data_IF_916184928672
#
_entry.id   IF_916184928672
#
_cell.length_a   1.000
_cell.length_b   1.000
_cell.length_c   1.000
_cell.angle_alpha   90.00
_cell.angle_beta   90.00
_cell.angle_gamma   90.00
#
_symmetry.space_group_name_H-M   'P 1'
#
loop_
_entity.id
_entity.type
_entity.pdbx_description
1 polymer ?
#
# COMPACT_ATOMS: atom_id res chain seq x y z
N UNK A 1 26.95 12.59 30.16
CA UNK A 1 26.37 12.72 28.99
C UNK A 1 24.62 12.47 28.17
N UNK A 2 24.20 12.40 29.05
CA UNK A 2 22.72 12.51 29.22
C UNK A 2 21.72 13.84 28.62
N UNK A 3 22.15 14.75 30.11
CA UNK A 3 21.56 16.30 29.77
C UNK A 3 21.88 17.07 28.16
N UNK A 4 22.52 16.66 27.84
CA UNK A 4 23.41 17.89 26.30
C UNK A 4 22.14 17.85 25.28
N UNK A 5 22.30 16.15 25.60
CA UNK A 5 21.38 15.27 24.36
C UNK A 5 19.71 16.00 24.68
N UNK A 6 19.48 16.12 25.70
CA UNK A 6 17.74 16.45 26.06
C UNK A 6 17.46 17.89 25.60
N UNK A 7 18.39 18.82 25.81
CA UNK A 7 18.25 19.79 25.55
C UNK A 7 18.55 20.44 23.82
N UNK A 8 19.16 19.53 23.23
CA UNK A 8 19.36 19.75 22.44
C UNK A 8 18.18 19.56 21.36
N UNK A 9 17.48 17.92 21.80
CA UNK A 9 16.49 17.76 21.28
C UNK A 9 14.97 18.67 21.62
N UNK A 10 14.87 18.98 22.48
CA UNK A 10 13.26 20.33 22.97
C UNK A 10 14.17 21.83 22.37
N UNK A 11 15.32 21.95 21.87
CA UNK A 11 15.64 23.33 21.48
C UNK A 11 15.51 23.02 19.83
N UNK A 12 15.82 21.44 19.32
CA UNK A 12 15.21 21.26 17.99
C UNK A 12 13.66 20.89 18.09
N UNK A 13 12.77 20.24 18.70
CA UNK A 13 11.47 20.52 18.78
C UNK A 13 10.78 21.99 18.37
N UNK A 14 11.27 22.90 19.01
CA UNK A 14 10.72 24.10 18.65
C UNK A 14 11.39 25.08 17.30
N UNK A 15 12.40 24.12 16.33
CA UNK A 15 12.24 24.77 15.07
C UNK A 15 12.36 23.51 14.22
N UNK A 16 11.98 22.04 14.60
CA UNK A 16 11.10 21.37 14.09
C UNK A 16 10.26 20.52 14.76
N UNK A 17 8.93 21.43 14.30
CA UNK A 17 7.88 20.23 14.93
C UNK A 17 7.36 19.15 14.19
N UNK A 18 7.20 18.05 15.18
CA UNK A 18 6.36 16.83 14.18
C UNK A 18 5.08 17.80 14.56
N UNK A 19 5.01 17.78 13.12
CA UNK A 19 3.49 18.26 12.96
C UNK A 19 2.70 16.99 11.88
N UNK A 20 1.03 17.09 11.64
CA UNK A 20 0.19 16.47 11.35
C UNK A 20 -0.04 16.68 9.69
N UNK A 21 0.03 15.79 8.79
CA UNK A 21 0.07 16.30 7.22
C UNK A 21 -0.87 16.59 6.95
N UNK A 22 -1.82 16.31 7.35
CA UNK A 22 -3.21 16.77 6.83
C UNK A 22 -3.69 18.02 7.58
N UNK A 23 -3.26 18.69 8.54
CA UNK A 23 -4.00 19.70 9.28
C UNK A 23 -2.95 20.70 9.95
N UNK A 24 -1.33 20.18 10.15
CA UNK A 24 -0.31 20.94 10.40
C UNK A 24 -0.48 20.92 11.81
N UNK A 25 -1.11 20.26 12.58
CA UNK A 25 -1.55 20.24 13.87
C UNK A 25 0.10 20.10 14.76
N UNK A 26 0.73 20.12 15.79
CA UNK A 26 1.06 19.26 16.71
C UNK A 26 0.57 17.75 16.99
N UNK A 27 1.91 16.90 16.42
CA UNK A 27 1.90 15.46 16.41
C UNK A 27 2.14 15.43 18.34
N UNK A 28 1.03 14.51 18.87
CA UNK A 28 0.97 14.35 20.34
C UNK A 28 1.86 12.78 20.56
N UNK A 29 2.45 12.62 21.07
CA UNK A 29 3.28 11.48 22.15
C UNK A 29 2.50 10.17 21.72
N UNK A 30 2.94 9.64 20.47
CA UNK A 30 2.59 8.50 19.63
C UNK A 30 2.10 8.40 18.73
N UNK A 31 1.68 9.44 17.90
CA UNK A 31 1.32 9.97 16.57
C UNK A 31 2.34 10.22 16.20
N UNK A 32 2.71 9.72 14.46
CA UNK A 32 3.59 9.63 13.66
C UNK A 32 3.45 10.61 12.80
N UNK A 33 2.64 10.78 12.12
CA UNK A 33 2.08 11.37 10.49
C UNK A 33 0.93 12.16 10.07
N UNK A 34 -0.43 11.38 11.37
CA UNK A 34 -1.55 12.00 11.04
C UNK A 34 -1.75 12.09 12.45
N UNK A 35 -2.26 12.81 12.98
CA UNK A 35 -3.19 12.92 14.10
C UNK A 35 -4.32 11.98 14.53
N UNK A 36 -4.77 12.02 15.57
CA UNK A 36 -5.85 10.84 15.65
C UNK A 36 -7.17 11.51 15.19
N UNK A 37 -7.23 12.69 15.55
CA UNK A 37 -8.05 13.82 14.42
C UNK A 37 -8.32 13.54 13.05
N UNK A 38 -7.54 13.86 12.27
CA UNK A 38 -7.40 13.53 11.19
C UNK A 38 -7.69 11.92 10.65
N UNK A 39 -7.01 11.22 11.11
CA UNK A 39 -7.52 9.66 11.45
C UNK A 39 -9.13 9.30 11.38
N UNK A 40 -9.14 9.88 12.54
CA UNK A 40 -10.99 9.41 12.91
C UNK A 40 -12.00 10.42 11.59
N UNK A 41 -11.34 11.64 11.26
CA UNK A 41 -12.09 12.26 9.69
C UNK A 41 -11.77 11.50 8.53
N UNK A 42 -10.96 10.18 8.52
CA UNK A 42 -11.24 9.27 7.54
C UNK A 42 -12.50 8.61 7.12
N UNK A 43 -13.19 8.79 6.17
CA UNK A 43 -14.24 7.54 5.90
C UNK A 43 -13.80 6.23 5.50
N UNK A 44 -13.96 5.18 6.90
CA UNK A 44 -13.24 3.78 7.42
C UNK A 44 -14.45 2.73 6.34
N UNK A 45 -14.16 1.74 6.47
CA UNK A 45 -14.88 0.84 6.07
C UNK A 45 -15.03 -0.22 7.32
N UNK A 46 -16.09 0.19 8.32
CA UNK A 46 -16.22 -0.21 9.62
C UNK A 46 -16.98 -1.22 9.67
N UNK A 47 -17.65 -2.28 8.32
CA UNK A 47 -18.49 -3.43 8.29
C UNK A 47 -17.69 -4.90 7.89
N UNK A 48 -17.72 -5.79 8.09
CA UNK A 48 -17.25 -6.93 7.72
C UNK A 48 -17.93 -6.92 6.05
N UNK A 49 -17.23 -7.27 5.27
CA UNK A 49 -16.83 -7.27 3.63
C UNK A 49 -18.09 -5.47 3.18
N UNK A 50 -17.97 -4.63 3.60
CA UNK A 50 -18.43 -3.45 2.89
C UNK A 50 -17.54 -3.16 1.86
N UNK A 51 -16.30 -3.14 2.08
CA UNK A 51 -15.02 -2.67 1.73
C UNK A 51 -15.14 -3.61 0.40
N UNK A 52 -15.34 -5.24 0.32
CA UNK A 52 -15.10 -5.92 -0.43
C UNK A 52 -16.29 -5.83 -1.65
N UNK A 53 -17.76 -5.77 -1.04
CA UNK A 53 -18.66 -5.73 -2.01
C UNK A 53 -18.84 -4.35 -2.82
N UNK A 54 -18.18 -3.21 -2.31
CA UNK A 54 -18.30 -1.68 -2.74
C UNK A 54 -17.16 -1.61 -3.90
N UNK A 55 -15.97 -2.49 -3.43
CA UNK A 55 -14.60 -2.83 -5.02
C UNK A 55 -15.13 -3.79 -5.81
N UNK A 56 -15.55 -4.67 -5.47
CA UNK A 56 -15.82 -5.86 -6.27
C UNK A 56 -17.43 -5.61 -7.87
N UNK A 57 -18.11 -4.24 -7.40
CA UNK A 57 -19.15 -3.85 -7.80
C UNK A 57 -18.26 -2.70 -8.68
N UNK A 58 -17.83 -2.16 -8.01
CA UNK A 58 -17.21 -1.16 -8.85
C UNK A 58 -16.16 -1.77 -10.36
N UNK A 59 -15.11 -2.80 -9.48
CA UNK A 59 -14.18 -3.62 -10.56
C UNK A 59 -15.26 -4.22 -11.98
N UNK A 60 -16.32 -4.98 -11.68
CA UNK A 60 -17.53 -5.33 -12.47
C UNK A 60 -17.96 -4.66 -13.24
N UNK A 61 -18.73 -3.53 -12.94
CA UNK A 61 -18.70 -2.22 -13.67
C UNK A 61 -17.84 -1.95 -14.84
N UNK A 62 -16.64 -1.64 -14.68
CA UNK A 62 -15.97 -0.78 -15.14
C UNK A 62 -14.71 -1.47 -15.95
N UNK A 63 -15.02 -3.22 -15.73
CA UNK A 63 -14.15 -4.13 -16.04
C UNK A 63 -15.08 -5.84 -16.18
N UNK A 64 -16.25 -5.38 -17.03
CA UNK A 64 -16.92 -6.77 -16.92
C UNK A 64 -16.38 -8.10 -17.98
N UNK A 65 -16.48 -8.99 -17.24
CA UNK A 65 -16.00 -10.38 -17.09
C UNK A 65 -14.61 -10.38 -16.94
N UNK A 66 -13.97 -9.51 -15.89
CA UNK A 66 -12.75 -10.14 -15.18
C UNK A 66 -12.99 -11.31 -13.99
N UNK A 67 -12.42 -12.46 -13.77
CA UNK A 67 -12.70 -13.29 -13.03
C UNK A 67 -11.24 -13.87 -12.29
N UNK A 68 -9.93 -13.08 -12.21
CA UNK A 68 -9.22 -13.24 -11.80
C UNK A 68 -8.81 -12.66 -10.17
N UNK A 69 -9.56 -11.29 -10.10
CA UNK A 69 -9.51 -10.75 -8.90
C UNK A 69 -10.68 -11.36 -8.46
N UNK A 70 -10.45 -12.37 -7.37
CA UNK A 70 -11.66 -12.84 -6.05
C UNK A 70 -12.00 -12.17 -4.95
N UNK A 71 -10.96 -10.89 -4.26
CA UNK A 71 -11.63 -10.63 -3.31
C UNK A 71 -10.69 -9.11 -3.66
N UNK A 72 -11.28 -8.23 -2.83
CA UNK A 72 -10.49 -7.05 -2.66
C UNK A 72 -11.00 -6.49 -1.19
N UNK A 73 -10.12 -5.96 -1.00
CA UNK A 73 -9.87 -5.31 0.81
C UNK A 73 -9.40 -3.40 0.79
N UNK A 74 -10.36 -3.00 1.23
CA UNK A 74 -9.49 -1.40 1.68
C UNK A 74 -9.98 -1.00 2.88
N UNK A 75 -8.91 -0.20 3.55
CA UNK A 75 -9.81 0.17 5.04
C UNK A 75 -10.17 1.77 4.88
N UNK A 76 -10.15 2.25 3.16
CA UNK A 76 -10.47 3.73 3.50
C UNK A 76 -11.62 3.66 2.28
N UNK A 77 -12.49 4.70 2.43
CA UNK A 77 -13.28 5.09 1.23
C UNK A 77 -12.27 6.61 0.46
N UNK A 78 -12.03 6.69 -0.84
CA UNK A 78 -11.39 7.66 -1.14
C UNK A 78 -12.67 8.56 -2.11
N UNK A 79 -12.48 9.98 -1.26
CA UNK A 79 -12.95 11.11 -1.73
C UNK A 79 -12.69 12.24 -2.24
N UNK A 80 -12.50 12.79 -3.61
CA UNK A 80 -11.96 14.06 -3.91
C UNK A 80 -11.72 15.26 -2.86
N UNK A 81 -10.72 15.59 -2.73
CA UNK A 81 -10.08 16.62 -2.27
C UNK A 81 -10.91 16.63 -0.50
N UNK A 82 -10.67 15.11 -0.07
CA UNK A 82 -10.60 15.05 1.24
C UNK A 82 -9.47 14.63 1.98
N UNK A 83 -9.48 15.01 3.46
CA UNK A 83 -8.12 14.17 3.92
C UNK A 83 -7.06 13.46 3.95
N UNK A 84 -8.05 12.24 3.33
CA UNK A 84 -7.44 10.85 2.65
C UNK A 84 -6.31 11.26 1.62
N UNK A 85 -6.84 12.16 0.58
CA UNK A 85 -6.46 12.35 -0.18
C UNK A 85 -4.55 13.18 -0.43
N UNK A 86 -4.41 13.69 0.88
CA UNK A 86 -3.69 14.68 1.43
C UNK A 86 -2.81 13.22 1.73
N UNK A 87 -2.84 12.71 2.64
CA UNK A 87 -2.04 11.31 3.10
C UNK A 87 -1.57 10.73 2.12
N UNK A 88 -2.64 10.17 0.87
CA UNK A 88 -1.88 9.59 -0.23
C UNK A 88 -0.64 10.33 -1.18
N UNK A 89 -1.12 11.94 -1.31
CA UNK A 89 -0.47 12.57 -1.54
C UNK A 89 0.60 12.56 -1.39
N UNK A 90 0.79 12.97 0.32
CA UNK A 90 2.08 13.60 0.70
C UNK A 90 3.04 12.07 0.60
N UNK A 91 2.24 10.39 0.47
CA UNK A 91 2.78 9.43 0.35
C UNK A 91 3.90 8.99 -1.00
N UNK A 92 2.96 9.83 -1.97
CA UNK A 92 3.33 9.57 -3.02
C UNK A 92 4.59 10.48 -3.63
N UNK A 93 4.52 11.57 -3.14
CA UNK A 93 5.21 12.72 -3.53
C UNK A 93 5.94 13.36 -2.65
N UNK A 94 5.82 13.13 -1.67
CA UNK A 94 6.31 13.54 0.18
C UNK A 94 7.48 12.77 0.39
N UNK A 95 7.82 11.75 -0.15
CA UNK A 95 9.11 10.84 0.25
C UNK A 95 8.59 9.86 1.66
N UNK A 96 7.55 10.31 2.16
CA UNK A 96 7.31 9.58 3.42
C UNK A 96 7.09 8.32 3.20
N UNK A 97 8.08 7.37 3.56
CA UNK A 97 8.19 5.86 2.97
C UNK A 97 7.89 5.01 4.19
N UNK A 98 7.66 5.80 5.40
CA UNK A 98 7.38 4.92 7.01
C UNK A 98 5.86 5.11 6.56
N UNK A 99 5.14 6.05 6.27
CA UNK A 99 3.39 6.15 6.20
C UNK A 99 3.35 5.22 5.24
N UNK A 100 3.87 5.31 4.07
CA UNK A 100 3.29 3.98 3.54
C UNK A 100 3.33 2.53 3.96
N UNK A 101 4.56 2.14 5.16
CA UNK A 101 4.74 1.15 5.58
C UNK A 101 3.37 1.14 6.77
N UNK A 102 3.48 2.05 7.51
CA UNK A 102 2.07 2.28 8.50
C UNK A 102 0.50 1.64 7.93
N UNK A 103 0.94 2.64 6.88
CA UNK A 103 -0.99 2.19 6.11
C UNK A 103 -0.88 1.23 5.52
N UNK A 104 -0.08 0.36 5.34
CA UNK A 104 0.40 -0.62 4.62
C UNK A 104 -0.19 -2.23 6.14
N UNK A 105 0.68 -1.27 7.00
CA UNK A 105 0.10 -2.12 8.43
C UNK A 105 -1.24 -2.41 8.66
N UNK A 106 -2.13 -0.78 8.88
CA UNK A 106 -3.48 -1.10 8.97
C UNK A 106 -4.03 -1.78 8.08
N UNK A 107 -3.82 -1.75 6.89
CA UNK A 107 -4.26 -2.99 5.88
C UNK A 107 -4.01 -4.25 6.02
N UNK A 108 -2.77 -4.80 6.83
CA UNK A 108 -2.49 -5.82 6.61
C UNK A 108 -3.51 -5.97 8.31
N UNK A 109 -3.74 -5.62 9.35
CA UNK A 109 -4.42 -5.81 9.76
C UNK A 109 -5.76 -5.89 10.12
N UNK A 110 -6.40 -5.19 8.89
CA UNK A 110 -7.74 -5.13 8.39
C UNK A 110 -7.48 -6.67 7.70
N UNK A 111 -6.86 -7.12 6.73
CA UNK A 111 -6.94 -8.64 6.22
C UNK A 111 -6.93 -9.37 7.52
N UNK A 112 -6.68 -9.14 8.40
CA UNK A 112 -6.47 -10.39 9.67
C UNK A 112 -7.44 -10.77 9.75
N UNK A 113 -8.40 -9.39 10.23
CA UNK A 113 -9.55 -9.27 11.20
C UNK A 113 -10.78 -9.96 9.98
N UNK A 114 -10.43 -9.93 8.74
CA UNK A 114 -12.00 -9.57 7.81
C UNK A 114 -12.02 -10.96 7.45
N UNK A 115 -10.67 -11.54 7.33
CA UNK A 115 -10.53 -12.85 6.80
C UNK A 115 -9.55 -13.57 7.64
N UNK A 116 -9.60 -13.80 8.90
CA UNK A 116 -8.85 -14.94 9.63
C UNK A 116 -8.64 -16.49 9.61
N UNK A 117 -9.61 -17.04 8.65
CA UNK A 117 -8.99 -18.61 7.91
C UNK A 117 -8.26 -18.20 6.77
N UNK A 118 -8.02 -17.05 6.00
CA UNK A 118 -7.57 -17.24 4.73
C UNK A 118 -6.36 -17.13 5.06
N UNK A 119 -5.36 -18.17 4.09
CA UNK A 119 -3.43 -18.17 3.56
C UNK A 119 -2.97 -17.73 2.77
N UNK A 120 -2.25 -16.46 2.88
CA UNK A 120 -1.55 -15.93 1.81
C UNK A 120 -0.13 -16.41 1.25
N UNK A 121 0.56 -16.87 0.25
CA UNK A 121 1.84 -17.98 -0.20
C UNK A 121 2.57 -16.62 -0.72
N UNK A 122 2.11 -15.54 -0.65
CA UNK A 122 3.00 -14.02 -1.19
C UNK A 122 2.19 -13.15 -1.40
N UNK A 123 2.64 -11.97 -1.11
CA UNK A 123 2.65 -10.23 -1.79
C UNK A 123 3.25 -9.85 -2.81
N UNK A 124 2.70 -9.69 -3.80
CA UNK A 124 3.42 -9.24 -5.22
C UNK A 124 3.28 -7.71 -5.32
N UNK A 125 3.58 -6.57 -4.86
CA UNK A 125 3.90 -5.43 -4.94
C UNK A 125 3.25 -5.15 -7.02
N UNK A 126 2.29 -4.01 -6.89
CA UNK A 126 2.08 -3.88 -8.12
C UNK A 126 3.14 -3.42 -8.87
N UNK A 127 4.18 -3.10 -9.76
CA UNK A 127 5.82 -2.22 -10.15
C UNK A 127 4.83 -1.25 -11.17
N UNK A 128 5.46 -0.42 -10.00
CA UNK A 128 5.43 0.95 -10.66
C UNK A 128 5.64 1.32 -12.03
N UNK A 129 5.28 1.93 -12.78
CA UNK A 129 6.22 2.36 -14.41
C UNK A 129 7.05 3.02 -14.46
N UNK A 130 8.65 2.54 -15.40
CA UNK A 130 9.93 2.88 -14.95
C UNK A 130 9.42 4.57 -14.93
N UNK A 131 9.32 5.18 -15.43
CA UNK A 131 9.06 7.27 -15.37
C UNK A 131 8.94 7.47 -14.44
N UNK A 132 7.66 6.69 -13.65
CA UNK A 132 6.96 7.05 -12.30
C UNK A 132 7.85 6.77 -10.89
N UNK A 133 9.30 5.68 -11.48
CA UNK A 133 10.42 5.43 -10.56
C UNK A 133 10.91 6.02 -10.14
N UNK A 134 11.32 6.66 -11.18
CA UNK A 134 12.48 8.19 -11.23
C UNK A 134 12.45 9.38 -10.57
N UNK A 135 10.95 9.59 -11.10
CA UNK A 135 10.32 10.77 -9.81
C UNK A 135 10.21 10.51 -8.60
N UNK A 136 9.83 9.46 -8.20
CA UNK A 136 9.44 9.11 -6.77
C UNK A 136 10.29 8.56 -6.13
N UNK A 137 11.89 8.11 -6.50
CA UNK A 137 12.85 7.34 -5.90
C UNK A 137 12.59 6.08 -5.46
N UNK A 138 10.91 5.20 -4.93
CA UNK A 138 10.94 4.31 -4.53
C UNK A 138 9.62 3.75 -5.08
N UNK A 139 9.04 2.33 -5.06
CA UNK A 139 7.81 1.89 -5.29
C UNK A 139 6.91 1.94 -4.16
N UNK A 140 5.99 2.63 -3.85
CA UNK A 140 4.74 2.73 -3.01
C UNK A 140 4.08 1.42 -2.44
N UNK A 141 3.47 0.94 -3.64
CA UNK A 141 3.27 -0.82 -3.54
C UNK A 141 4.31 -1.28 -2.74
N UNK A 142 5.38 -1.22 -3.23
CA UNK A 142 6.45 -2.01 -2.52
C UNK A 142 6.54 -1.97 -0.63
N UNK A 143 5.95 -0.43 -0.20
CA UNK A 143 6.05 0.03 1.02
C UNK A 143 4.82 -0.95 1.18
N UNK A 144 3.85 -0.34 1.16
CA UNK A 144 2.46 -0.62 1.59
C UNK A 144 2.56 -2.42 1.40
N UNK A 145 3.06 -3.31 0.45
CA UNK A 145 3.17 -4.45 0.44
C UNK A 145 4.50 -4.23 2.14
N UNK A 146 5.49 -4.03 2.41
CA UNK A 146 6.38 -4.29 3.05
C UNK A 146 5.08 -4.05 4.84
N UNK A 147 4.31 -3.26 4.71
CA UNK A 147 3.71 -3.06 6.03
C UNK A 147 2.44 -4.27 6.05
N UNK A 148 1.81 -4.85 4.83
CA UNK A 148 1.12 -5.81 4.92
C UNK A 148 1.94 -7.08 5.29
N UNK A 149 2.86 -7.13 5.00
CA UNK A 149 3.95 -8.46 5.12
C UNK A 149 4.10 -8.34 6.72
N UNK A 150 4.24 -7.45 7.33
CA UNK A 150 4.88 -7.17 8.54
C UNK A 150 3.45 -7.61 9.89
N UNK A 151 2.60 -7.48 9.01
CA UNK A 151 1.30 -7.87 10.14
C UNK A 151 1.05 -9.77 9.87
N UNK A 152 1.12 -9.86 8.15
CA UNK A 152 0.56 -10.97 7.89
C UNK A 152 1.35 -12.36 7.85
N UNK A 153 3.00 -12.24 8.34
CA UNK A 153 3.74 -12.63 8.21
C UNK A 153 4.08 -13.53 6.69
N UNK A 154 3.95 -12.92 5.74
CA UNK A 154 4.01 -13.45 4.51
C UNK A 154 5.20 -13.17 3.78
N UNK A 155 6.10 -13.20 2.67
CA UNK A 155 6.77 -12.66 1.84
C UNK A 155 6.47 -11.95 1.12
N UNK A 156 7.33 -10.77 0.68
CA UNK A 156 7.35 -9.73 -0.80
C UNK A 156 8.18 -10.35 -1.35
N UNK A 157 7.24 -10.60 -2.98
CA UNK A 157 8.02 -10.48 -4.32
C UNK A 157 7.86 -9.46 -5.29
N UNK A 158 9.12 -9.05 -4.26
CA UNK A 158 9.61 -7.73 -5.35
C UNK A 158 9.92 -8.00 -6.74
N UNK A 159 9.85 -6.82 -7.73
CA UNK A 159 10.04 -6.88 -9.09
C UNK A 159 9.39 -8.10 -9.89
N UNK A 160 8.46 -8.94 -9.47
CA UNK A 160 7.55 -9.71 -10.49
C UNK A 160 7.06 -8.41 -11.38
N UNK A 161 7.70 -9.37 -12.73
CA UNK A 161 7.20 -8.57 -13.77
C UNK A 161 6.51 -9.23 -14.57
N UNK A 162 4.87 -8.50 -14.81
CA UNK A 162 3.94 -9.56 -15.59
C UNK A 162 4.79 -9.86 -16.86
N UNK A 163 5.35 -11.39 -17.23
CA UNK A 163 5.82 -11.57 -18.32
C UNK A 163 4.92 -11.24 -19.69
N UNK A 164 5.70 -10.75 -20.68
CA UNK A 164 4.96 -10.48 -22.02
C UNK A 164 5.72 -11.63 -22.75
N UNK A 165 4.48 -12.28 -22.86
CA UNK A 165 4.46 -13.22 -23.78
C UNK A 165 4.97 -13.04 -25.43
N UNK A 166 6.12 -13.46 -25.93
CA UNK A 166 6.71 -13.30 -26.72
C UNK A 166 8.57 -13.20 -26.86
N UNK A 167 8.92 -14.41 -26.23
CA UNK A 167 10.22 -15.46 -27.02
C UNK A 167 10.10 -16.78 -25.97
N UNK A 168 11.05 -17.62 -26.60
CA UNK A 168 11.29 -18.93 -25.85
C UNK A 168 12.83 -18.94 -25.18
N UNK A 169 12.34 -19.16 -23.76
CA UNK A 169 13.47 -18.75 -23.10
C UNK A 169 13.73 -20.58 -23.03
N UNK A 170 14.88 -20.88 -23.43
CA UNK A 170 15.73 -21.92 -22.95
C UNK A 170 17.22 -21.58 -21.69
N UNK A 171 17.17 -22.33 -20.59
CA UNK A 171 18.25 -21.71 -19.86
C UNK A 171 17.57 -20.75 -18.75
N UNK A 172 16.65 -21.57 -17.93
CA UNK A 172 16.45 -20.90 -16.55
C UNK A 172 15.51 -21.95 -15.32
N UNK A 173 15.56 -22.97 -15.28
CA UNK A 173 14.82 -24.00 -14.65
C UNK A 173 15.62 -23.98 -13.63
N UNK A 174 14.44 -23.56 -12.45
CA UNK A 174 14.61 -24.07 -11.08
C UNK A 174 13.71 -23.05 -9.68
N UNK A 175 13.43 -21.60 -10.41
CA UNK A 175 12.93 -20.85 -8.89
C UNK A 175 11.22 -20.85 -9.90
N UNK A 176 10.91 -21.00 -11.00
CA UNK A 176 8.99 -20.34 -11.15
C UNK A 176 8.41 -21.59 -11.45
N UNK A 177 8.91 -23.25 -11.16
CA UNK A 177 8.16 -24.08 -11.32
C UNK A 177 7.41 -24.76 -10.60
N UNK A 178 7.10 -24.08 -9.24
CA UNK A 178 6.44 -24.53 -8.20
C UNK A 178 5.22 -23.45 -7.81
N UNK A 179 5.09 -22.50 -8.42
CA UNK A 179 4.01 -21.73 -8.16
C UNK A 179 3.49 -21.38 -9.13
N UNK A 180 3.36 -21.42 -11.04
CA UNK A 180 2.76 -21.13 -12.18
C UNK A 180 2.67 -22.33 -12.69
N UNK A 181 1.33 -23.67 -12.32
CA UNK A 181 1.07 -24.51 -13.36
C UNK A 181 -0.84 -24.03 -13.17
N UNK A 182 -1.10 -23.70 -13.62
CA UNK A 182 -2.48 -23.27 -14.59
C UNK A 182 -2.44 -22.39 -15.39
N UNK A 183 -2.45 -23.04 -16.54
CA UNK A 183 -3.13 -22.80 -17.66
C UNK A 183 -3.37 -21.18 -18.36
N UNK A 184 -2.07 -20.71 -19.33
CA UNK A 184 -2.24 -20.06 -20.45
C UNK A 184 -3.37 -18.55 -20.64
N UNK A 185 -2.15 -17.65 -21.21
CA UNK A 185 -3.03 -16.38 -21.90
C UNK A 185 -3.79 -15.12 -21.80
N UNK A 186 -2.54 -14.50 -21.78
CA UNK A 186 -2.55 -12.68 -21.44
C UNK A 186 -1.87 -11.79 -22.65
N UNK A 187 -2.65 -11.34 -23.26
CA UNK A 187 -2.84 -10.16 -24.00
C UNK A 187 -3.51 -8.79 -23.52
N UNK A 188 -2.83 -8.00 -22.97
CA UNK A 188 -2.92 -6.35 -22.64
C UNK A 188 -2.17 -5.51 -23.51
N UNK A 189 -3.34 -4.60 -24.39
CA UNK A 189 -2.69 -3.26 -24.71
C UNK A 189 -3.18 -2.50 -23.60
N UNK A 190 -2.15 -1.82 -23.72
CA UNK A 190 -2.32 -0.59 -22.40
C UNK A 190 -3.05 0.98 -23.09
N UNK A 191 -4.38 1.61 -22.65
CA UNK A 191 -4.59 2.64 -23.38
C UNK A 191 -4.15 3.53 -22.02
N UNK A 192 -3.90 4.37 -22.75
CA UNK A 192 -2.92 5.52 -21.66
C UNK A 192 -4.57 6.33 -20.96
N UNK A 193 -3.68 6.63 -19.58
CA UNK A 193 -4.07 8.25 -19.19
C UNK A 193 -3.73 9.21 -19.48
#
# INVERSE_FOLDING_TARGET
>A
MSRIRHFIDEALHLIYPNVCICCEALLEEGDRYICQTCKDGFDRFSLPNESTDEILIRLQRNFPGQKVILDAISCYRFHKDGLLQEAIHAMKYGGLRSLAIQLGGELGEKIRKDRPDMRYGAIVPVPLHQIKRIERSYNQSELLATGIASVLQVQVLAGARPHKQGSTFQNGRRICRRLFAARRRWVWKASCW
#
